data_IF_598986265479
#
_entry.id   IF_598986265479
#
_cell.length_a   1.000
_cell.length_b   1.000
_cell.length_c   1.000
_cell.angle_alpha   90.00
_cell.angle_beta   90.00
_cell.angle_gamma   90.00
#
_symmetry.space_group_name_H-M   'P 1'
#
loop_
_entity.id
_entity.type
_entity.pdbx_description
1 polymer ?
#
# COMPACT_ATOMS: atom_id res chain seq x y z
N UNK A 1 13.96 -29.10 6.47
CA UNK A 1 15.14 -28.90 7.86
C UNK A 1 14.54 -26.96 6.92
N UNK A 2 14.05 -26.38 7.84
CA UNK A 2 14.37 -24.80 7.50
C UNK A 2 15.47 -24.47 6.69
N UNK A 3 15.54 -23.27 5.62
CA UNK A 3 16.87 -23.06 4.98
C UNK A 3 16.88 -21.44 5.90
N UNK A 4 16.35 -21.23 6.17
CA UNK A 4 16.62 -19.52 7.51
C UNK A 4 16.12 -20.38 8.78
N UNK A 5 16.85 -19.49 10.12
CA UNK A 5 16.50 -19.62 11.14
C UNK A 5 14.80 -19.14 11.43
N UNK A 6 14.11 -20.20 12.06
CA UNK A 6 12.74 -20.18 12.85
C UNK A 6 12.99 -19.61 13.62
N UNK A 7 11.55 -18.62 14.15
CA UNK A 7 11.44 -18.28 15.38
C UNK A 7 11.56 -19.44 16.41
N UNK A 8 11.60 -19.37 17.87
CA UNK A 8 12.20 -20.53 19.02
C UNK A 8 11.00 -21.67 19.41
N UNK A 9 9.73 -21.27 18.46
CA UNK A 9 8.57 -21.81 18.88
C UNK A 9 8.45 -23.06 17.85
N UNK A 10 9.45 -22.59 16.38
CA UNK A 10 9.88 -23.80 15.09
C UNK A 10 9.17 -22.97 14.21
N UNK A 11 7.82 -22.32 14.21
CA UNK A 11 6.99 -21.91 13.07
C UNK A 11 6.77 -20.13 13.28
N UNK A 12 6.50 -19.46 12.17
CA UNK A 12 6.12 -18.40 11.99
C UNK A 12 4.27 -18.23 12.68
N UNK A 13 3.97 -18.66 11.83
CA UNK A 13 2.07 -19.32 12.59
C UNK A 13 1.97 -19.22 14.29
N UNK A 14 3.01 -20.16 14.84
CA UNK A 14 2.74 -20.19 16.22
C UNK A 14 3.48 -19.33 17.26
N UNK A 15 4.57 -18.10 16.16
CA UNK A 15 5.17 -16.96 17.14
C UNK A 15 3.80 -16.41 17.71
N UNK A 16 2.89 -16.30 16.41
CA UNK A 16 1.83 -15.71 16.57
C UNK A 16 0.27 -16.26 17.09
N UNK A 17 0.34 -16.78 18.21
CA UNK A 17 -0.86 -17.98 18.07
C UNK A 17 -2.53 -17.63 18.12
N UNK A 18 -2.63 -15.92 17.95
CA UNK A 18 -3.44 -15.25 17.86
C UNK A 18 -3.97 -15.04 16.89
N UNK A 19 -3.36 -15.65 15.47
CA UNK A 19 -3.54 -15.90 14.56
C UNK A 19 -4.34 -16.92 13.69
N UNK A 20 -3.82 -18.03 14.62
CA UNK A 20 -4.46 -19.49 14.46
C UNK A 20 -3.70 -20.04 13.32
N UNK A 21 -4.19 -21.47 13.37
CA UNK A 21 -3.40 -22.67 11.95
C UNK A 21 -4.65 -22.73 11.56
N UNK A 22 -6.13 -22.71 11.54
CA UNK A 22 -7.47 -22.86 10.88
C UNK A 22 -7.56 -22.10 9.58
N UNK A 23 -7.89 -22.81 8.41
CA UNK A 23 -8.01 -22.35 7.75
C UNK A 23 -8.78 -20.77 7.32
N UNK A 24 -8.60 -20.22 6.72
CA UNK A 24 -8.73 -18.33 6.65
C UNK A 24 -10.22 -18.29 5.96
N UNK A 25 -11.26 -17.39 6.24
CA UNK A 25 -12.11 -16.76 5.50
C UNK A 25 -11.97 -15.90 4.82
N UNK A 26 -12.32 -16.41 3.60
CA UNK A 26 -12.40 -15.09 2.06
C UNK A 26 -13.25 -14.27 2.39
N UNK A 27 -14.69 -14.06 2.86
CA UNK A 27 -15.93 -13.16 2.93
C UNK A 27 -16.05 -12.10 2.77
N UNK A 28 -14.87 -11.49 3.71
CA UNK A 28 -14.82 -9.89 3.45
C UNK A 28 -14.34 -9.42 2.32
N UNK A 29 -13.82 -10.40 1.13
CA UNK A 29 -13.32 -10.33 0.21
C UNK A 29 -14.48 -10.30 -1.12
N UNK A 30 -15.68 -10.95 -0.04
CA UNK A 30 -16.43 -10.81 -2.11
C UNK A 30 -18.22 -10.26 -1.09
N UNK A 31 -18.29 -10.48 -0.08
CA UNK A 31 -19.31 -9.19 0.86
C UNK A 31 -19.56 -8.20 0.26
N UNK A 32 -20.28 -7.45 -0.52
CA UNK A 32 -20.50 -5.93 -0.29
C UNK A 32 -21.24 -5.55 0.65
N UNK A 33 -21.32 -5.81 1.70
CA UNK A 33 -21.91 -5.47 2.94
C UNK A 33 -21.07 -5.42 4.01
N UNK A 34 -20.16 -6.23 3.89
CA UNK A 34 -18.59 -5.91 4.25
C UNK A 34 -18.05 -4.71 3.93
N UNK A 35 -17.86 -4.50 2.15
CA UNK A 35 -17.49 -3.81 1.77
C UNK A 35 -18.13 -2.36 2.59
N UNK A 36 -19.08 -2.15 2.44
CA UNK A 36 -19.62 -1.21 2.97
C UNK A 36 -18.98 -0.47 4.41
N UNK A 37 -18.72 -1.78 5.46
CA UNK A 37 -18.62 -1.64 6.57
C UNK A 37 -16.81 -0.87 6.12
N UNK A 38 -16.11 -1.92 5.57
CA UNK A 38 -14.68 -1.42 5.31
C UNK A 38 -14.30 0.10 5.36
N UNK A 39 -15.79 1.05 3.79
CA UNK A 39 -15.31 1.94 4.02
C UNK A 39 -15.54 2.77 5.49
N UNK A 40 -16.29 2.48 6.16
CA UNK A 40 -16.87 3.31 7.28
C UNK A 40 -15.62 2.87 8.40
N UNK A 41 -15.27 1.80 8.48
CA UNK A 41 -14.16 1.15 9.78
C UNK A 41 -13.04 1.67 9.54
N UNK A 42 -12.48 1.40 8.39
CA UNK A 42 -11.17 1.31 7.80
C UNK A 42 -10.76 2.80 6.81
N UNK A 43 -10.85 2.81 5.90
CA UNK A 43 -10.95 3.82 4.89
C UNK A 43 -11.22 5.29 5.75
N UNK A 44 -12.25 5.29 6.50
CA UNK A 44 -12.69 6.77 7.18
C UNK A 44 -11.89 7.12 8.25
N UNK A 45 -11.00 6.05 8.78
CA UNK A 45 -10.47 5.87 10.43
C UNK A 45 -9.17 5.61 10.30
N UNK A 46 -8.86 5.31 9.23
CA UNK A 46 -7.40 4.76 8.87
C UNK A 46 -6.85 6.22 8.24
N UNK A 47 -5.03 5.82 8.74
CA UNK A 47 -4.18 6.98 7.86
C UNK A 47 -4.03 6.53 6.65
N UNK A 48 -3.97 7.00 5.25
CA UNK A 48 -4.03 6.89 4.04
C UNK A 48 -3.21 7.52 3.30
N UNK A 49 -1.81 6.68 3.12
CA UNK A 49 -1.11 7.59 2.20
C UNK A 49 -1.34 8.09 0.41
N UNK A 50 -1.41 9.03 0.34
CA UNK A 50 -2.11 9.52 -0.65
C UNK A 50 -0.62 10.39 -2.17
N UNK A 51 0.56 10.18 -1.37
CA UNK A 51 2.00 10.58 -2.34
C UNK A 51 3.08 11.20 -1.51
N UNK A 52 3.60 11.89 -2.30
CA UNK A 52 4.81 12.39 -1.61
C UNK A 52 4.96 13.83 -1.45
N UNK A 53 5.75 14.31 -1.17
CA UNK A 53 5.88 15.85 -0.97
C UNK A 53 6.50 16.43 -2.10
N UNK A 54 7.65 15.78 -3.07
CA UNK A 54 8.03 15.85 -4.09
C UNK A 54 6.29 16.62 -5.35
N UNK A 55 5.35 16.27 -5.45
CA UNK A 55 4.06 16.48 -6.43
C UNK A 55 3.64 18.15 -5.69
N UNK A 56 4.18 18.49 -4.44
CA UNK A 56 4.44 19.89 -3.72
C UNK A 56 5.40 20.80 -3.84
N UNK A 57 5.90 21.05 -4.95
CA UNK A 57 7.76 21.48 -4.76
C UNK A 57 8.15 23.22 -4.20
N UNK A 58 6.39 23.64 -5.09
CA UNK A 58 6.22 24.81 -4.25
C UNK A 58 5.02 25.48 -3.30
N UNK A 59 4.96 26.18 -2.56
CA UNK A 59 3.78 27.09 -2.24
C UNK A 59 2.77 27.24 -3.22
N UNK A 60 1.28 26.68 -2.64
CA UNK A 60 0.38 26.80 -3.88
C UNK A 60 0.30 25.88 -4.90
N UNK A 61 1.17 25.01 -5.03
CA UNK A 61 1.00 23.46 -5.68
C UNK A 61 0.49 22.63 -4.55
N UNK A 62 -0.94 22.02 -5.64
CA UNK A 62 -1.39 21.07 -5.05
C UNK A 62 -1.75 20.37 -5.98
N UNK A 63 -2.29 19.37 -5.89
CA UNK A 63 -2.81 17.79 -6.56
C UNK A 63 -4.10 17.64 -5.58
N UNK A 64 -5.45 16.93 -6.46
CA UNK A 64 -6.57 15.79 -5.87
C UNK A 64 -6.25 14.65 -6.21
N UNK A 65 -7.01 13.95 -4.73
CA UNK A 65 -6.99 12.64 -5.13
C UNK A 65 -8.57 12.40 -5.25
N UNK A 66 -9.23 11.51 -5.73
CA UNK A 66 -10.07 10.79 -5.83
C UNK A 66 -10.22 9.18 -4.96
N UNK A 67 -10.90 9.50 -3.75
CA UNK A 67 -11.22 8.83 -2.64
C UNK A 67 -12.34 7.79 -2.60
N UNK A 68 -13.10 7.13 -3.55
CA UNK A 68 -13.85 5.75 -3.58
C UNK A 68 -13.95 5.22 -2.29
N UNK A 69 -12.79 4.63 -1.98
CA UNK A 69 -12.78 3.92 -0.61
C UNK A 69 -13.38 4.42 0.59
N UNK A 70 -13.30 5.49 0.60
CA UNK A 70 -13.60 6.59 1.73
C UNK A 70 -15.10 6.73 1.54
N UNK A 71 -16.16 6.40 0.70
CA UNK A 71 -17.13 7.07 0.09
C UNK A 71 -17.52 7.82 -1.30
N UNK A 72 -18.91 6.92 -1.90
CA UNK A 72 -18.85 7.47 -3.20
C UNK A 72 -18.85 8.88 -3.31
N UNK A 73 -17.94 9.34 -4.36
CA UNK A 73 -18.11 10.77 -4.99
C UNK A 73 -16.92 11.42 -3.90
N UNK A 74 -16.16 10.85 -2.85
CA UNK A 74 -15.59 11.47 -1.95
C UNK A 74 -14.12 11.88 -2.76
N UNK A 75 -13.25 13.20 -2.52
CA UNK A 75 -12.33 13.73 -3.41
C UNK A 75 -11.59 14.59 -2.62
N UNK A 76 -10.61 15.04 -2.51
CA UNK A 76 -9.41 15.58 -1.75
C UNK A 76 -8.59 16.73 -2.09
N UNK A 77 -8.36 17.83 -2.04
CA UNK A 77 -7.26 18.80 -2.10
C UNK A 77 -6.10 18.35 -1.69
N UNK A 78 -5.00 17.73 -2.15
CA UNK A 78 -4.06 18.23 -1.54
C UNK A 78 -2.79 19.35 -1.30
N UNK A 79 -2.34 20.17 -0.43
CA UNK A 79 -2.21 22.13 -1.31
C UNK A 79 -0.57 21.79 -0.04
N UNK A 80 0.17 22.71 -0.63
CA UNK A 80 1.11 23.30 0.07
C UNK A 80 1.35 24.68 0.28
N UNK A 81 0.45 25.53 1.49
CA UNK A 81 0.30 26.28 1.85
C UNK A 81 0.93 27.69 1.73
N UNK A 82 0.59 28.73 2.19
CA UNK A 82 1.45 30.13 2.49
C UNK A 82 2.80 30.03 3.39
N UNK A 83 2.37 29.07 4.39
CA UNK A 83 3.64 28.93 5.17
C UNK A 83 4.45 27.16 5.02
N UNK A 84 4.31 26.87 4.11
CA UNK A 84 5.05 25.75 3.43
C UNK A 84 4.28 24.36 4.55
N UNK A 85 3.10 24.48 5.00
CA UNK A 85 2.60 23.76 5.59
C UNK A 85 2.13 22.65 4.78
N UNK A 86 2.07 21.42 4.75
CA UNK A 86 0.64 20.43 3.56
C UNK A 86 -0.37 20.73 4.75
N UNK A 87 -1.76 20.58 3.65
CA UNK A 87 -2.89 20.60 4.20
C UNK A 87 -3.61 19.68 3.20
N UNK A 88 -4.55 19.25 3.48
CA UNK A 88 -5.69 18.37 3.26
C UNK A 88 -7.33 18.89 3.34
N UNK A 89 -8.16 18.91 2.54
CA UNK A 89 -9.18 19.85 2.33
C UNK A 89 -10.11 18.72 1.37
N UNK A 90 -11.35 18.85 1.98
CA UNK A 90 -12.27 18.00 1.06
C UNK A 90 -12.66 18.92 -0.16
N UNK A 91 -12.40 18.74 -1.30
CA UNK A 91 -12.62 18.80 -2.63
C UNK A 91 -13.99 19.72 -3.18
N UNK A 92 -14.77 20.09 -2.22
CA UNK A 92 -16.15 20.84 -2.10
C UNK A 92 -16.09 22.69 -1.75
N UNK A 93 -16.50 22.73 -2.57
CA UNK A 93 -17.19 24.28 -2.29
C UNK A 93 -18.79 24.40 -1.37
N UNK A 94 -18.53 25.43 -0.53
CA UNK A 94 -19.42 25.27 0.75
C UNK A 94 -20.93 25.78 0.24
N UNK A 95 -20.58 26.55 -0.93
CA UNK A 95 -22.06 27.34 -1.01
C UNK A 95 -23.15 26.39 -1.83
N UNK A 96 -22.93 25.73 -2.93
CA UNK A 96 -23.56 24.95 -3.42
C UNK A 96 -22.97 23.28 -4.06
N UNK A 97 -21.90 22.79 -3.18
CA UNK A 97 -21.57 21.35 -2.66
C UNK A 97 -20.54 21.20 -4.52
N UNK A 98 -20.74 22.34 -5.23
CA UNK A 98 -19.61 21.73 -6.71
C UNK A 98 -18.24 21.51 -6.12
N UNK A 99 -17.70 20.55 -7.02
CA UNK A 99 -16.53 19.81 -6.96
C UNK A 99 -15.70 21.22 -7.35
N UNK A 100 -14.78 21.73 -5.96
CA UNK A 100 -13.82 22.98 -6.08
C UNK A 100 -12.37 22.98 -6.97
N UNK A 101 -11.86 21.47 -7.42
CA UNK A 101 -10.49 21.78 -8.58
C UNK A 101 -10.87 20.81 -9.14
N UNK A 102 -11.07 20.99 -10.62
CA UNK A 102 -11.14 19.93 -11.66
C UNK A 102 -10.98 20.50 -12.40
N UNK A 103 -10.73 20.14 -13.97
CA UNK A 103 -10.52 20.42 -15.00
C UNK A 103 -11.92 20.81 -15.96
N UNK A 104 -11.52 19.92 -16.99
CA UNK A 104 -12.88 19.42 -18.27
C UNK A 104 -13.56 18.64 -17.79
N UNK A 105 -13.19 17.40 -17.22
CA UNK A 105 -14.01 16.07 -16.26
C UNK A 105 -13.89 15.99 -14.92
N UNK A 106 -14.83 16.48 -14.25
CA UNK A 106 -14.93 16.35 -12.89
C UNK A 106 -14.18 15.42 -12.26
N UNK A 107 -14.68 13.97 -12.94
CA UNK A 107 -14.21 12.73 -11.94
C UNK A 107 -12.73 12.61 -12.06
N UNK A 108 -11.87 13.18 -12.65
CA UNK A 108 -10.36 13.03 -12.79
C UNK A 108 -9.24 13.81 -12.02
N UNK A 109 -8.71 13.36 -11.47
CA UNK A 109 -7.80 13.84 -10.84
C UNK A 109 -6.77 15.06 -11.17
N UNK A 110 -6.90 16.43 -10.55
CA UNK A 110 -5.76 17.45 -11.57
C UNK A 110 -4.85 17.52 -10.23
N UNK A 111 -3.62 18.64 -11.23
CA UNK A 111 -2.52 19.26 -9.93
C UNK A 111 -2.17 20.09 -10.87
N UNK A 112 -1.72 21.19 -9.75
CA UNK A 112 -1.35 22.58 -10.42
C UNK A 112 -0.69 23.47 -9.36
N UNK A 113 -0.45 24.70 -9.98
CA UNK A 113 -0.40 25.99 -8.83
C UNK A 113 -0.97 27.00 -8.48
N UNK A 114 -1.60 27.58 -7.38
CA UNK A 114 -2.56 28.26 -7.29
C UNK A 114 -2.44 29.31 -6.19
N UNK A 115 -3.03 31.02 -6.33
CA UNK A 115 -2.88 31.51 -5.10
C UNK A 115 -3.61 31.41 -4.06
N UNK A 116 -5.50 30.96 -4.26
CA UNK A 116 -6.10 30.51 -3.76
C UNK A 116 -7.07 29.42 -4.51
N UNK A 117 -7.92 28.92 -4.13
CA UNK A 117 -8.88 28.39 -4.89
C UNK A 117 -9.84 28.90 -5.18
N UNK A 118 -10.95 28.80 -6.37
CA UNK A 118 -11.74 29.44 -7.13
C UNK A 118 -12.93 28.53 -7.35
N UNK A 119 -13.94 28.69 -7.19
CA UNK A 119 -15.12 27.73 -7.40
C UNK A 119 -15.87 28.23 -8.97
N UNK A 120 -15.23 27.22 -9.50
CA UNK A 120 -16.18 27.41 -11.01
C UNK A 120 -17.62 28.09 -11.34
N UNK A 121 -18.36 27.62 -9.84
CA UNK A 121 -19.76 27.80 -10.54
C UNK A 121 -19.99 29.60 -10.25
N UNK A 122 -19.63 29.66 -8.65
CA UNK A 122 -20.24 31.05 -8.57
C UNK A 122 -19.12 31.95 -7.80
N UNK A 123 -17.63 32.03 -8.26
CA UNK A 123 -16.66 32.41 -7.80
C UNK A 123 -16.12 32.81 -6.56
N UNK A 124 -16.77 31.72 -5.41
CA UNK A 124 -16.48 31.61 -4.05
C UNK A 124 -14.49 31.12 -4.10
N UNK A 125 -14.04 32.12 -3.78
CA UNK A 125 -12.94 32.27 -3.28
C UNK A 125 -12.59 31.18 -2.17
N UNK A 126 -11.21 30.62 -1.95
CA UNK A 126 -10.95 30.21 -0.44
C UNK A 126 -9.31 30.39 -0.47
N UNK A 127 -8.67 31.05 0.49
CA UNK A 127 -6.86 30.51 0.19
C UNK A 127 -6.59 29.45 0.49
N UNK A 128 -5.13 29.44 0.59
CA UNK A 128 -4.97 27.79 1.07
C UNK A 128 -4.62 27.26 2.12
N UNK A 129 -5.32 27.82 3.07
CA UNK A 129 -5.66 27.78 4.38
C UNK A 129 -6.82 27.13 4.52
N UNK A 130 -7.75 27.30 3.62
CA UNK A 130 -9.09 26.12 3.54
C UNK A 130 -10.39 28.06 3.71
N UNK A 131 -9.88 29.01 4.34
CA UNK A 131 -10.80 30.09 5.26
C UNK A 131 -11.24 30.82 3.39
N UNK A 132 -12.69 31.23 3.29
CA UNK A 132 -13.16 32.14 2.50
C UNK A 132 -13.42 33.15 2.58
N UNK A 133 -12.56 33.86 1.41
CA UNK A 133 -12.09 35.45 1.10
C UNK A 133 -12.79 36.15 0.75
N UNK A 134 -14.07 35.60 0.03
CA UNK A 134 -14.56 36.00 -1.21
C UNK A 134 -15.88 35.12 -1.39
N UNK A 135 -17.12 35.94 -1.42
CA UNK A 135 -18.55 35.65 -2.31
C UNK A 135 -19.10 36.37 -2.93
N UNK A 136 -19.07 36.40 -4.45
CA UNK A 136 -19.83 36.94 -5.49
C UNK A 136 -20.90 37.42 -4.73
N UNK A 137 -21.21 38.75 -5.17
CA UNK A 137 -22.56 39.57 -4.72
C UNK A 137 -22.82 38.93 -2.89
N UNK A 138 -21.79 39.58 -2.08
CA UNK A 138 -22.07 38.84 -0.45
C UNK A 138 -23.16 39.52 -0.16
N UNK A 139 -23.70 41.13 -0.22
CA UNK A 139 -24.68 41.67 -0.01
C UNK A 139 -26.46 40.96 -0.05
N UNK A 140 -26.09 40.27 -0.96
CA UNK A 140 -27.10 39.11 -1.63
C UNK A 140 -27.68 38.54 -0.33
N UNK A 141 -27.00 37.95 0.13
CA UNK A 141 -27.06 36.40 1.42
C UNK A 141 -27.02 37.70 2.48
N UNK A 142 -28.43 36.43 3.40
CA UNK A 142 -28.87 36.65 4.52
C UNK A 142 -27.91 36.65 5.98
N UNK A 143 -27.27 37.58 6.47
CA UNK A 143 -26.27 37.23 7.44
C UNK A 143 -24.99 36.29 7.69
N UNK A 144 -24.94 36.35 6.63
CA UNK A 144 -23.82 35.23 5.71
C UNK A 144 -22.22 35.81 6.35
N UNK A 145 -21.96 34.89 7.32
CA UNK A 145 -20.14 35.04 7.99
C UNK A 145 -19.20 34.07 7.00
N UNK A 146 -18.51 34.46 6.54
CA UNK A 146 -17.51 34.11 6.06
C UNK A 146 -16.82 32.77 6.68
N UNK A 147 -16.54 33.04 8.08
CA UNK A 147 -15.58 32.06 9.11
C UNK A 147 -16.68 30.79 9.20
N UNK A 148 -18.15 30.72 8.38
CA UNK A 148 -18.93 29.38 8.96
C UNK A 148 -17.95 28.38 7.61
N UNK A 149 -17.74 28.93 6.43
CA UNK A 149 -18.35 28.65 5.43
C UNK A 149 -16.52 28.61 4.57
N UNK A 150 -15.29 28.15 5.46
CA UNK A 150 -14.86 27.85 4.95
C UNK A 150 -14.29 26.24 4.57
N UNK A 151 -13.70 25.74 3.55
CA UNK A 151 -13.30 24.61 3.28
C UNK A 151 -13.23 23.78 4.44
N UNK A 152 -13.78 22.51 4.29
CA UNK A 152 -13.53 21.47 5.88
C UNK A 152 -12.29 20.36 5.47
N UNK A 153 -11.78 20.66 6.56
CA UNK A 153 -9.95 20.01 6.67
C UNK A 153 -10.38 18.63 6.73
N UNK A 154 -9.77 17.91 5.95
CA UNK A 154 -9.49 16.70 6.26
C UNK A 154 -7.59 16.75 7.08
N UNK A 155 -7.63 15.58 8.23
CA UNK A 155 -6.29 15.71 8.76
C UNK A 155 -5.00 15.20 8.06
N UNK A 156 -3.83 15.88 7.50
CA UNK A 156 -2.87 15.75 6.84
C UNK A 156 -1.50 15.82 7.84
N UNK A 157 -0.81 14.62 7.58
CA UNK A 157 0.28 14.70 8.02
C UNK A 157 1.27 14.08 7.33
N UNK A 158 2.45 14.02 7.46
CA UNK A 158 3.65 14.19 6.63
C UNK A 158 4.95 13.46 7.16
N UNK A 159 5.14 12.54 6.93
CA UNK A 159 6.29 11.39 7.62
C UNK A 159 7.55 11.12 6.49
N UNK A 160 8.84 11.50 6.66
CA UNK A 160 9.85 11.16 5.81
C UNK A 160 9.09 11.63 4.30
N UNK A 161 8.70 12.32 4.48
CA UNK A 161 8.29 13.04 2.79
C UNK A 161 6.83 12.71 2.44
N UNK A 162 6.19 11.49 2.95
CA UNK A 162 5.14 10.73 2.75
C UNK A 162 4.28 11.65 3.31
N UNK A 163 2.96 11.73 1.73
CA UNK A 163 2.04 12.60 2.49
C UNK A 163 0.66 11.42 3.25
N UNK A 164 0.04 11.91 4.26
CA UNK A 164 -0.92 10.67 4.74
C UNK A 164 -2.13 12.01 5.30
N UNK A 165 -3.48 11.46 4.82
CA UNK A 165 -4.38 12.17 5.15
C UNK A 165 -5.37 10.85 6.07
N UNK A 166 -6.27 11.65 6.99
CA UNK A 166 -7.02 11.11 7.72
C UNK A 166 -9.02 11.33 8.13
N UNK A 167 -10.06 11.20 7.70
CA UNK A 167 -10.76 11.32 7.64
C UNK A 167 -11.58 11.80 8.78
N UNK A 168 -11.17 10.69 10.18
CA UNK A 168 -11.27 10.97 11.22
C UNK A 168 -11.05 11.99 12.32
N UNK A 169 -11.21 12.88 12.87
CA UNK A 169 -11.11 14.32 13.19
C UNK A 169 -10.30 13.78 14.66
N UNK A 170 -10.87 12.54 15.43
CA UNK A 170 -10.09 12.25 16.39
C UNK A 170 -9.15 11.13 16.10
N UNK A 171 -8.43 10.75 15.40
CA UNK A 171 -7.40 9.93 15.41
C UNK A 171 -6.27 10.47 15.86
N UNK A 172 -5.65 8.85 15.89
CA UNK A 172 -4.48 8.97 16.89
C UNK A 172 -3.70 10.15 15.70
N UNK A 173 -2.28 10.87 16.60
CA UNK A 173 -1.20 10.97 15.44
C UNK A 173 -0.36 10.33 14.31
N UNK A 174 0.20 10.52 13.01
CA UNK A 174 0.80 9.83 12.23
C UNK A 174 1.93 8.86 12.88
N UNK A 175 2.26 9.51 13.65
CA UNK A 175 3.84 8.45 14.19
C UNK A 175 3.17 7.92 15.14
N UNK A 176 2.42 8.03 15.74
CA UNK A 176 2.09 6.92 16.58
C UNK A 176 0.83 5.70 15.83
N UNK A 177 0.42 5.95 14.37
CA UNK A 177 -0.49 4.86 14.05
C UNK A 177 0.56 4.20 13.34
N UNK A 178 2.05 4.91 12.36
CA UNK A 178 2.24 4.42 11.93
C UNK A 178 3.80 3.11 13.03
N UNK A 179 3.76 3.95 13.99
CA UNK A 179 4.60 3.31 14.91
C UNK A 179 5.78 2.97 15.21
N UNK A 180 6.19 1.74 15.25
CA UNK A 180 7.83 1.06 15.95
C UNK A 180 8.46 1.13 13.92
N UNK A 181 7.63 0.58 12.95
CA UNK A 181 8.39 0.09 11.62
C UNK A 181 8.68 1.74 11.13
N UNK A 182 7.50 2.65 11.26
CA UNK A 182 7.66 4.17 10.84
C UNK A 182 9.19 4.90 11.57
N UNK A 183 9.18 4.31 13.22
CA UNK A 183 10.66 4.79 13.90
C UNK A 183 11.95 4.39 13.34
N UNK A 184 11.53 3.17 12.98
CA UNK A 184 12.86 2.46 12.57
C UNK A 184 13.32 2.66 11.16
N UNK A 185 12.73 3.22 10.75
CA UNK A 185 13.01 3.46 9.25
C UNK A 185 13.05 4.92 9.24
N UNK A 186 13.72 5.76 10.05
CA UNK A 186 14.08 7.48 9.98
C UNK A 186 15.14 7.42 9.66
N UNK A 187 15.33 8.36 9.03
CA UNK A 187 16.91 8.68 8.14
C UNK A 187 17.00 7.54 7.53
N UNK A 188 16.28 6.90 6.78
CA UNK A 188 16.30 6.60 5.67
C UNK A 188 16.19 7.67 4.31
N UNK A 189 17.16 8.06 3.07
CA UNK A 189 17.06 8.62 2.38
C UNK A 189 16.35 9.01 1.13
N UNK A 190 14.86 9.04 1.50
CA UNK A 190 13.78 8.88 0.57
C UNK A 190 13.71 9.66 -0.62
N UNK A 191 14.07 10.87 -0.09
CA UNK A 191 14.79 12.43 -0.64
C UNK A 191 15.67 12.80 -0.99
N UNK A 192 16.38 11.70 -1.57
CA UNK A 192 17.37 11.75 -2.45
C UNK A 192 17.05 11.27 -3.68
N UNK A 193 15.71 10.19 -3.62
CA UNK A 193 15.33 9.08 -4.78
C UNK A 193 14.38 10.00 -5.86
N UNK A 194 14.41 10.66 -6.29
CA UNK A 194 13.28 11.92 -7.04
C UNK A 194 13.25 11.08 -8.55
N UNK A 195 14.07 10.64 -9.16
CA UNK A 195 13.95 9.76 -10.13
C UNK A 195 12.42 8.59 -10.16
N UNK A 196 11.82 8.93 -10.86
CA UNK A 196 10.11 8.07 -10.37
C UNK A 196 9.90 7.23 -11.92
N UNK A 197 9.48 6.07 -12.04
CA UNK A 197 8.61 5.31 -12.85
C UNK A 197 7.34 4.79 -12.32
N UNK A 198 6.24 5.43 -12.87
CA UNK A 198 5.06 5.11 -12.31
C UNK A 198 3.99 4.36 -13.18
N UNK A 199 3.19 3.14 -12.33
CA UNK A 199 1.70 2.84 -13.34
C UNK A 199 0.81 3.01 -12.38
N UNK A 200 -0.24 2.56 -13.20
CA UNK A 200 -1.37 2.75 -12.43
C UNK A 200 -2.29 1.72 -13.04
N UNK A 201 -3.35 0.57 -12.72
CA UNK A 201 -4.25 -0.56 -13.41
C UNK A 201 -5.23 -0.20 -12.21
N UNK A 202 -6.25 -0.46 -12.68
CA UNK A 202 -7.46 -1.16 -12.49
C UNK A 202 -7.90 -2.48 -12.78
N UNK A 203 -7.88 -3.00 -11.42
CA UNK A 203 -7.41 -4.49 -11.23
C UNK A 203 -9.26 -4.91 -10.62
N UNK A 204 -9.56 -6.33 -11.26
CA UNK A 204 -10.84 -6.80 -11.08
C UNK A 204 -10.45 -8.04 -9.71
N UNK A 205 -10.12 -7.46 -9.00
CA UNK A 205 -9.57 -8.22 -7.35
C UNK A 205 -9.83 -7.30 -6.34
N UNK A 206 -10.50 -7.86 -5.32
CA UNK A 206 -10.89 -7.35 -3.90
C UNK A 206 -9.30 -6.67 -3.41
N UNK A 207 -8.93 -5.66 -2.70
CA UNK A 207 -8.14 -4.76 -2.33
C UNK A 207 -7.35 -5.87 -1.63
N UNK A 208 -7.52 -6.44 -0.64
CA UNK A 208 -6.86 -7.41 0.82
C UNK A 208 -6.15 -8.52 -0.53
N UNK A 209 -6.68 -9.91 -1.34
CA UNK A 209 -6.36 -10.52 -1.68
C UNK A 209 -5.44 -9.78 -2.69
N UNK A 210 -5.46 -8.70 -3.67
CA UNK A 210 -4.05 -8.01 -4.04
C UNK A 210 -3.09 -7.71 -3.25
N UNK A 211 -3.11 -7.21 -1.68
CA UNK A 211 -2.22 -6.98 -1.10
C UNK A 211 -1.91 -8.21 -0.48
N UNK A 212 -2.50 -9.57 -0.64
CA UNK A 212 -1.72 -10.96 -0.08
C UNK A 212 -0.48 -11.35 -0.88
N UNK A 213 -0.50 -11.38 -2.15
CA UNK A 213 0.42 -11.32 -3.16
C UNK A 213 2.16 -10.49 -2.48
N UNK A 214 1.89 -9.34 -2.20
CA UNK A 214 3.07 -8.57 -1.84
C UNK A 214 3.34 -8.88 -0.29
N UNK A 215 2.85 -9.48 0.45
CA UNK A 215 2.68 -9.68 2.05
C UNK A 215 3.50 -11.36 2.21
N UNK A 216 3.71 -11.92 1.20
CA UNK A 216 4.24 -13.24 1.17
C UNK A 216 5.18 -12.94 -0.40
N UNK A 217 6.20 -14.37 -0.54
CA UNK A 217 7.00 -14.41 -1.58
C UNK A 217 6.87 -16.01 -1.90
N UNK A 218 5.92 -16.52 -1.42
CA UNK A 218 5.75 -18.45 -1.34
C UNK A 218 5.01 -18.51 -3.35
N UNK A 219 4.08 -17.52 -4.28
CA UNK A 219 3.88 -17.04 -5.32
C UNK A 219 5.24 -17.43 -6.15
N UNK A 220 6.26 -16.73 -5.66
CA UNK A 220 6.69 -15.87 -6.46
C UNK A 220 8.20 -16.91 -7.58
N UNK A 221 8.90 -18.03 -6.87
CA UNK A 221 9.61 -19.28 -7.76
C UNK A 221 8.05 -20.00 -8.57
N UNK A 222 7.21 -19.81 -8.68
CA UNK A 222 6.56 -20.51 -9.62
C UNK A 222 6.08 -19.58 -10.72
N UNK A 223 5.09 -18.58 -10.08
CA UNK A 223 4.44 -17.50 -10.75
C UNK A 223 5.47 -17.08 -11.40
N UNK A 224 6.90 -16.69 -11.17
CA UNK A 224 7.83 -15.64 -11.52
C UNK A 224 8.58 -16.11 -12.42
N UNK A 225 8.80 -17.99 -12.43
CA UNK A 225 9.79 -18.63 -12.85
C UNK A 225 10.40 -17.91 -14.58
N UNK A 226 9.36 -17.63 -15.37
CA UNK A 226 9.56 -16.50 -16.76
C UNK A 226 10.73 -15.18 -16.48
N UNK A 227 10.80 -14.87 -15.34
CA UNK A 227 11.33 -13.79 -15.20
C UNK A 227 12.67 -14.23 -15.52
N UNK A 228 13.13 -15.56 -14.51
CA UNK A 228 14.31 -16.08 -14.55
C UNK A 228 15.07 -16.55 -15.93
N UNK A 229 16.11 -16.52 -16.23
CA UNK A 229 16.93 -17.77 -17.40
C UNK A 229 16.82 -19.08 -16.53
N UNK A 230 16.46 -20.01 -17.47
CA UNK A 230 15.82 -21.31 -17.27
C UNK A 230 16.70 -22.03 -16.11
N UNK A 231 18.20 -21.94 -15.99
CA UNK A 231 18.97 -22.90 -14.52
C UNK A 231 18.91 -21.64 -13.40
N UNK A 232 18.41 -20.48 -13.33
CA UNK A 232 18.17 -20.12 -11.96
C UNK A 232 16.38 -20.75 -11.71
N UNK A 233 15.70 -20.38 -12.91
CA UNK A 233 14.25 -20.35 -12.54
C UNK A 233 14.09 -21.55 -11.54
N UNK A 234 14.95 -23.32 -12.24
CA UNK A 234 14.93 -24.99 -11.67
C UNK A 234 15.54 -24.82 -10.71
N UNK A 235 16.68 -23.97 -10.56
CA UNK A 235 17.31 -23.61 -9.25
C UNK A 235 16.20 -23.18 -8.12
N UNK A 236 15.40 -21.82 -8.27
CA UNK A 236 14.44 -21.06 -7.50
C UNK A 236 14.11 -22.21 -6.92
N UNK A 237 12.99 -22.81 -8.25
CA UNK A 237 11.69 -23.71 -7.77
C UNK A 237 11.99 -24.99 -6.84
N UNK A 238 13.37 -25.55 -6.54
CA UNK A 238 14.22 -26.43 -6.31
C UNK A 238 14.21 -26.20 -4.72
N UNK A 239 14.70 -24.62 -4.40
CA UNK A 239 14.56 -24.21 -3.34
C UNK A 239 13.49 -23.96 -2.72
N UNK A 240 12.11 -23.40 -3.30
CA UNK A 240 10.76 -22.82 -2.62
C UNK A 240 10.73 -21.27 -2.34
N UNK A 241 10.32 -20.92 -1.17
CA UNK A 241 10.69 -20.00 -0.39
C UNK A 241 10.14 -19.89 0.66
N UNK A 242 11.24 -19.30 1.75
CA UNK A 242 11.22 -19.26 3.08
C UNK A 242 11.91 -17.69 3.42
N UNK A 243 10.97 -17.03 3.85
CA UNK A 243 11.48 -15.33 4.67
C UNK A 243 13.27 -15.64 5.35
N UNK A 244 13.44 -14.65 5.59
CA UNK A 244 14.60 -14.42 6.47
C UNK A 244 14.11 -13.91 7.74
N UNK A 245 12.53 -13.08 7.65
CA UNK A 245 12.12 -12.39 9.05
C UNK A 245 10.87 -12.16 8.89
N UNK A 246 9.84 -12.09 9.87
CA UNK A 246 8.65 -12.19 9.50
C UNK A 246 8.27 -11.20 10.73
N UNK A 247 7.69 -9.77 10.80
CA UNK A 247 7.14 -8.55 12.21
C UNK A 247 5.96 -8.33 11.77
N UNK A 248 5.55 -8.46 12.95
CA UNK A 248 4.23 -7.62 13.27
C UNK A 248 4.09 -6.56 14.10
N UNK A 249 3.51 -5.39 14.08
CA UNK A 249 3.36 -4.03 15.09
C UNK A 249 1.89 -3.80 15.26
N UNK A 250 1.19 -4.50 15.58
CA UNK A 250 -0.19 -3.93 15.47
C UNK A 250 -1.12 -4.16 14.16
N UNK A 251 -1.26 -2.58 13.76
CA UNK A 251 -2.07 -3.44 12.52
C UNK A 251 -1.00 -3.42 10.76
N UNK A 252 0.09 -3.19 11.34
CA UNK A 252 1.18 -3.47 10.16
C UNK A 252 1.91 -4.17 10.24
N UNK A 253 2.50 -4.73 9.39
CA UNK A 253 2.94 -5.94 8.68
C UNK A 253 4.27 -5.30 8.10
N UNK A 254 5.73 -6.90 8.23
CA UNK A 254 6.59 -6.43 7.23
C UNK A 254 7.42 -7.94 6.91
N UNK A 255 8.12 -8.06 5.86
CA UNK A 255 8.69 -9.37 5.54
C UNK A 255 9.78 -9.17 4.91
N UNK A 256 10.87 -9.55 5.49
CA UNK A 256 12.44 -9.60 4.59
C UNK A 256 13.17 -10.46 4.24
N UNK A 257 12.70 -10.50 2.82
CA UNK A 257 12.96 -11.71 1.70
C UNK A 257 14.55 -11.55 1.74
N UNK A 258 15.15 -12.90 1.09
CA UNK A 258 16.23 -13.26 0.46
C UNK A 258 16.29 -12.75 -1.25
N UNK A 259 17.16 -12.90 -2.08
CA UNK A 259 16.68 -12.67 -3.27
C UNK A 259 17.69 -11.52 -3.97
N UNK A 260 18.17 -11.75 -4.88
CA UNK A 260 19.00 -11.01 -5.57
C UNK A 260 20.17 -10.35 -5.29
N UNK A 261 21.27 -11.25 -5.42
CA UNK A 261 22.42 -10.94 -4.93
C UNK A 261 22.77 -9.54 -6.28
N UNK A 262 23.22 -8.42 -5.55
CA UNK A 262 23.03 -7.50 -6.70
C UNK A 262 24.88 -6.84 -6.06
N UNK A 263 25.30 -7.37 -7.22
CA UNK A 263 25.93 -7.56 -8.32
C UNK A 263 25.49 -9.40 -8.21
N UNK A 264 24.65 -9.90 -9.09
CA UNK A 264 24.71 -11.99 -8.92
C UNK A 264 26.53 -12.40 -8.71
N UNK A 265 26.05 -13.41 -8.22
CA UNK A 265 27.87 -14.13 -8.30
C UNK A 265 28.17 -14.94 -9.39
N UNK A 266 27.02 -15.44 -9.99
CA UNK A 266 27.31 -16.20 -11.42
C UNK A 266 26.38 -15.24 -12.65
N UNK A 267 27.17 -14.56 -13.23
CA UNK A 267 26.66 -13.61 -14.62
C UNK A 267 26.01 -14.79 -15.62
N UNK A 268 26.34 -15.84 -15.63
CA UNK A 268 25.51 -17.01 -16.51
C UNK A 268 24.09 -16.87 -15.98
N UNK A 269 23.77 -16.98 -14.87
CA UNK A 269 22.08 -16.95 -14.25
C UNK A 269 21.51 -15.75 -14.10
N UNK A 270 21.59 -14.87 -15.18
CA UNK A 270 21.31 -13.92 -15.54
C UNK A 270 21.49 -13.17 -16.74
N UNK A 271 19.91 -12.86 -17.74
CA UNK A 271 19.89 -12.60 -19.18
C UNK A 271 20.92 -11.55 -19.74
N UNK A 272 21.27 -11.58 -20.87
CA UNK A 272 22.34 -10.38 -21.41
C UNK A 272 22.19 -9.32 -21.39
N UNK A 273 21.07 -8.74 -21.83
CA UNK A 273 20.75 -7.26 -21.80
C UNK A 273 20.63 -6.78 -19.70
N UNK A 274 20.64 -7.83 -18.41
CA UNK A 274 21.20 -7.44 -17.31
C UNK A 274 22.39 -7.13 -16.64
N UNK A 275 23.28 -8.32 -17.50
CA UNK A 275 24.87 -7.70 -17.90
C UNK A 275 25.44 -6.66 -17.94
N UNK A 276 24.39 -6.15 -19.33
CA UNK A 276 25.24 -4.75 -20.04
C UNK A 276 24.96 -3.57 -19.25
N UNK A 277 23.22 -3.99 -18.50
CA UNK A 277 22.16 -2.40 -17.79
C UNK A 277 23.31 -2.51 -15.99
N UNK A 278 23.69 -3.63 -15.72
CA UNK A 278 23.73 -3.74 -14.47
C UNK A 278 22.39 -3.30 -13.90
N UNK A 279 21.58 -4.79 -14.03
CA UNK A 279 19.93 -4.35 -13.57
C UNK A 279 19.34 -5.89 -13.96
N UNK A 280 18.63 -6.25 -13.44
CA UNK A 280 17.74 -7.28 -13.28
C UNK A 280 16.49 -7.41 -12.82
N UNK A 281 16.01 -8.77 -12.24
CA UNK A 281 15.07 -9.03 -11.26
C UNK A 281 15.28 -8.19 -10.40
N UNK A 282 16.05 -7.95 -9.37
CA UNK A 282 15.71 -6.97 -8.09
C UNK A 282 16.48 -5.19 -8.68
N UNK A 283 16.17 -5.21 -9.72
CA UNK A 283 16.74 -3.66 -10.00
C UNK A 283 17.99 -3.59 -10.60
N UNK A 284 18.72 -2.03 -10.37
CA UNK A 284 19.49 -1.64 -10.22
C UNK A 284 20.73 -2.75 -9.58
N UNK A 285 21.93 -3.48 -9.99
CA UNK A 285 22.86 -3.66 -9.39
C UNK A 285 23.87 -2.62 -8.43
N UNK A 286 24.38 -1.41 -8.80
CA UNK A 286 25.28 -0.62 -8.54
C UNK A 286 24.11 0.20 -7.59
N UNK A 287 24.82 -0.35 -6.06
CA UNK A 287 24.24 0.79 -5.02
C UNK A 287 24.80 2.35 -5.10
N UNK A 288 24.04 3.37 -5.13
CA UNK A 288 23.98 4.52 -4.89
C UNK A 288 25.16 4.84 -3.53
N UNK A 289 26.03 5.55 -3.66
CA UNK A 289 26.90 6.16 -2.91
C UNK A 289 25.94 6.93 -2.05
N UNK A 290 25.21 6.84 -1.39
CA UNK A 290 24.53 7.99 -0.51
C UNK A 290 24.56 7.74 0.72
N UNK A 291 24.21 8.20 1.92
CA UNK A 291 24.55 8.21 3.64
C UNK A 291 23.24 7.88 4.18
N UNK A 292 23.18 6.38 5.06
CA UNK A 292 21.60 5.84 5.30
C UNK A 292 20.94 4.83 4.42
N UNK A 293 21.81 4.30 2.95
CA UNK A 293 21.75 3.15 2.44
C UNK A 293 22.80 2.37 2.64
N UNK A 294 24.26 2.46 2.94
CA UNK A 294 25.45 1.92 2.87
C UNK A 294 25.04 0.84 3.85
N UNK A 295 25.96 -0.14 3.72
CA UNK A 295 25.62 -1.69 4.52
C UNK A 295 25.65 -1.30 6.15
N UNK A 296 26.35 -0.72 6.31
CA UNK A 296 26.76 -0.19 7.82
C UNK A 296 25.70 1.05 8.34
N UNK A 297 24.88 1.25 7.37
CA UNK A 297 24.24 2.85 7.61
C UNK A 297 23.06 2.73 7.69
N UNK A 298 22.32 1.19 7.40
CA UNK A 298 20.63 1.16 7.12
C UNK A 298 19.87 0.96 8.70
N UNK A 299 19.00 1.51 8.73
CA UNK A 299 18.34 1.84 9.37
C UNK A 299 18.07 0.59 10.39
N UNK A 300 17.77 0.60 11.92
CA UNK A 300 17.14 -0.68 12.46
C UNK A 300 16.26 -1.63 12.14
N UNK A 301 14.86 -1.06 11.22
CA UNK A 301 13.95 -1.86 10.29
C UNK A 301 14.43 -2.46 9.01
N UNK A 302 15.77 -1.60 8.67
CA UNK A 302 15.71 -2.55 7.50
C UNK A 302 16.83 -3.41 7.23
N UNK A 303 16.94 -4.64 6.91
CA UNK A 303 17.07 -5.82 7.01
C UNK A 303 17.55 -6.13 8.45
N UNK A 304 16.05 -6.28 9.37
CA UNK A 304 16.17 -6.46 10.68
C UNK A 304 17.08 -7.73 10.99
N UNK A 305 16.91 -8.95 10.58
CA UNK A 305 18.09 -10.28 10.87
C UNK A 305 19.60 -9.79 10.39
N UNK A 306 19.91 -8.56 9.90
CA UNK A 306 21.01 -8.16 9.58
C UNK A 306 21.90 -9.45 8.90
N UNK A 307 20.56 -10.03 8.00
CA UNK A 307 21.17 -11.02 6.91
C UNK A 307 22.52 -10.93 5.60
N UNK A 308 23.49 -11.94 5.18
CA UNK A 308 24.33 -11.41 4.24
C UNK A 308 23.21 -11.41 2.66
N UNK A 309 22.25 -12.41 2.72
CA UNK A 309 22.00 -12.80 1.76
C UNK A 309 20.15 -11.58 1.76
N UNK A 310 19.87 -10.93 2.46
CA UNK A 310 19.13 -10.04 2.49
C UNK A 310 18.88 -9.38 1.09
N UNK A 311 18.00 -9.22 0.59
CA UNK A 311 17.52 -8.56 -0.66
C UNK A 311 16.62 -7.50 -1.14
N UNK A 312 15.27 -8.02 -0.20
CA UNK A 312 14.36 -6.56 0.39
C UNK A 312 14.08 -7.09 1.39
N UNK A 313 13.10 -5.84 1.71
CA UNK A 313 11.84 -5.69 3.05
C UNK A 313 10.87 -5.06 2.43
N UNK A 314 9.69 -5.82 2.57
CA UNK A 314 8.39 -5.09 2.22
C UNK A 314 7.63 -4.71 3.58
N UNK A 315 6.85 -3.51 3.93
CA UNK A 315 6.05 -3.33 4.80
C UNK A 315 4.80 -2.58 4.59
N UNK A 316 4.02 -3.28 4.79
CA UNK A 316 2.56 -2.90 4.86
C UNK A 316 1.87 -1.81 5.43
N UNK A 317 2.15 -0.84 5.45
CA UNK A 317 1.67 -0.13 5.94
C UNK A 317 -0.28 -0.17 5.86
N UNK A 318 -1.14 -0.51 6.26
CA UNK A 318 -2.60 -0.96 6.23
C UNK A 318 -2.73 0.91 6.71
N UNK A 319 -3.62 0.83 5.11
CA UNK A 319 -4.49 -0.12 4.87
C UNK A 319 -4.41 -0.11 2.91
N UNK A 320 -3.52 0.92 2.83
CA UNK A 320 -3.12 1.59 1.63
C UNK A 320 -1.62 1.51 0.86
N UNK A 321 -0.92 1.39 1.78
CA UNK A 321 0.68 1.76 1.75
C UNK A 321 1.62 0.66 2.02
N UNK A 322 1.77 -0.22 0.82
CA UNK A 322 3.11 -0.85 0.85
C UNK A 322 4.42 -0.12 0.56
N UNK A 323 5.59 -0.48 1.20
CA UNK A 323 6.67 0.33 1.13
C UNK A 323 7.68 -0.96 0.94
N UNK A 324 8.78 -1.02 -0.05
CA UNK A 324 9.81 -2.26 -0.58
C UNK A 324 10.64 -1.26 -0.74
N UNK A 325 11.80 -1.82 0.15
CA UNK A 325 13.00 -1.44 0.06
C UNK A 325 13.98 -2.69 -0.22
N UNK A 326 14.95 -2.00 -1.72
CA UNK A 326 15.39 -3.04 -2.36
C UNK A 326 16.85 -3.04 -1.72
N UNK A 327 17.64 -4.33 -1.46
CA UNK A 327 19.23 -3.98 -0.83
C UNK A 327 20.08 -3.45 -1.82
N UNK A 328 20.37 -3.34 -2.82
CA UNK A 328 20.96 -2.04 -3.89
C UNK A 328 20.34 -0.42 -3.77
N UNK A 329 19.57 -0.02 -3.11
CA UNK A 329 18.98 1.12 -2.34
C UNK A 329 17.91 1.71 -3.27
N UNK A 330 17.75 1.03 -3.75
CA UNK A 330 16.29 1.85 -4.70
C UNK A 330 14.74 1.33 -3.47
N UNK A 331 13.81 2.28 -4.19
CA UNK A 331 12.57 1.78 -3.04
C UNK A 331 11.39 2.13 -4.19
N UNK A 332 10.38 1.44 -3.60
CA UNK A 332 9.14 0.90 -4.62
C UNK A 332 8.05 1.17 -3.18
N UNK A 333 6.84 1.95 -3.89
CA UNK A 333 5.56 1.92 -3.21
C UNK A 333 4.62 1.22 -3.64
N UNK A 334 3.77 0.88 -3.19
CA UNK A 334 2.37 0.12 -3.76
C UNK A 334 1.18 0.99 -3.07
N UNK A 335 0.52 1.12 -3.88
CA UNK A 335 -1.21 2.06 -3.21
C UNK A 335 -2.43 1.23 -3.83
N UNK A 336 -3.19 0.76 -2.87
CA UNK A 336 -4.23 0.37 -3.06
C UNK A 336 -5.73 1.04 -2.88
N UNK A 337 -6.23 1.35 -3.96
CA UNK A 337 -7.61 2.52 -3.61
C UNK A 337 -8.90 1.82 -4.14
N UNK A 338 -9.67 0.46 -2.93
CA UNK A 338 -10.82 -0.01 -3.28
C UNK A 338 -11.54 1.10 -3.76
N UNK A 339 -12.35 0.52 -5.09
CA UNK A 339 -13.67 1.38 -5.62
C UNK A 339 -14.79 0.24 -5.85
N UNK A 340 -14.91 -0.96 -5.87
CA UNK A 340 -16.02 -1.82 -5.36
C UNK A 340 -15.61 -2.87 -4.33
N UNK A 341 -16.15 -3.92 -3.96
CA UNK A 341 -16.11 -5.13 -3.30
C UNK A 341 -15.05 -6.23 -4.08
N UNK A 342 -15.07 -5.94 -5.50
CA UNK A 342 -14.09 -7.07 -6.00
C UNK A 342 -13.44 -6.20 -6.94
N UNK A 343 -12.91 -4.70 -6.91
CA UNK A 343 -12.27 -3.96 -7.87
C UNK A 343 -11.21 -3.01 -7.03
N UNK A 344 -10.63 -2.61 -7.45
CA UNK A 344 -9.31 -1.61 -7.18
C UNK A 344 -8.50 -1.11 -8.16
N UNK A 345 -7.75 0.47 -7.53
CA UNK A 345 -7.05 1.21 -8.64
C UNK A 345 -5.85 0.44 -8.00
N UNK A 346 -5.01 0.11 -8.70
CA UNK A 346 -3.44 0.36 -7.93
C UNK A 346 -2.19 0.94 -8.78
N UNK A 347 -1.65 1.43 -7.47
CA UNK A 347 -0.58 2.29 -8.26
C UNK A 347 0.59 1.90 -7.87
N UNK A 348 1.70 1.75 -8.70
CA UNK A 348 3.02 1.13 -8.73
C UNK A 348 3.88 2.24 -8.67
N UNK A 349 4.65 2.89 -8.37
CA UNK A 349 5.86 3.89 -8.28
C UNK A 349 7.03 3.33 -7.49
N UNK A 350 8.27 3.29 -9.02
CA UNK A 350 9.49 3.00 -8.56
C UNK A 350 10.89 4.65 -8.03
N UNK A 351 11.56 4.25 -7.20
CA UNK A 351 12.36 5.55 -6.90
C UNK A 351 13.60 5.27 -6.93
N UNK A 352 14.51 5.99 -7.45
CA UNK A 352 15.61 5.96 -7.52
C UNK A 352 16.34 7.44 -7.57
N UNK A 353 17.78 7.04 -6.89
CA UNK A 353 18.74 8.34 -6.92
C UNK A 353 18.58 8.98 -8.92
N UNK A 354 18.68 10.08 -8.89
CA UNK A 354 18.79 10.52 -11.00
C UNK A 354 20.41 9.92 -11.57
N UNK A 355 19.77 9.39 -12.15
CA UNK A 355 20.84 8.96 -13.27
C UNK A 355 21.67 9.90 -13.64
N UNK A 356 23.24 9.65 -13.57
CA UNK A 356 23.98 10.54 -14.08
C UNK A 356 24.41 10.10 -15.42
N UNK A 357 24.21 9.46 -15.78
CA UNK A 357 24.47 8.57 -17.56
C UNK A 357 23.65 7.53 -17.73
N UNK A 358 23.37 7.24 -19.44
CA UNK A 358 22.79 6.98 -20.12
C UNK A 358 22.54 4.91 -19.54
N UNK A 359 23.76 4.69 -19.32
CA UNK A 359 23.44 3.29 -18.49
C UNK A 359 23.10 2.91 -17.14
N UNK A 360 23.10 4.01 -16.48
CA UNK A 360 22.34 4.25 -15.13
C UNK A 360 20.88 4.38 -15.46
N UNK A 361 20.61 5.07 -16.33
CA UNK A 361 19.00 5.58 -16.99
C UNK A 361 18.32 4.54 -17.53
N UNK A 362 18.95 3.42 -18.20
CA UNK A 362 18.49 2.52 -19.07
C UNK A 362 18.58 1.37 -17.76
N UNK A 363 19.52 1.35 -16.86
CA UNK A 363 18.98 0.16 -15.92
C UNK A 363 17.84 0.41 -14.74
N UNK A 364 17.47 1.93 -14.77
CA UNK A 364 16.28 2.19 -14.15
C UNK A 364 14.92 2.01 -14.59
N UNK A 365 14.96 2.69 -16.76
CA UNK A 365 14.13 1.51 -17.38
C UNK A 365 13.75 0.22 -17.28
N UNK A 366 14.67 -0.51 -16.80
CA UNK A 366 15.15 -2.09 -17.34
C UNK A 366 14.20 -2.07 -16.19
N UNK A 367 14.70 -1.86 -14.83
CA UNK A 367 13.98 -2.13 -13.31
C UNK A 367 12.37 -1.93 -13.73
N UNK A 368 11.99 -0.65 -14.06
CA UNK A 368 10.47 -0.28 -13.87
C UNK A 368 9.87 -1.50 -14.95
N UNK A 369 10.52 -1.67 -16.01
CA UNK A 369 9.83 -2.46 -17.27
C UNK A 369 9.79 -4.13 -16.41
N UNK A 370 10.77 -4.08 -15.78
CA UNK A 370 10.64 -5.78 -14.77
C UNK A 370 9.27 -5.94 -13.79
N UNK A 371 9.47 -5.04 -12.89
CA UNK A 371 8.42 -4.91 -12.22
C UNK A 371 6.86 -4.36 -12.66
N UNK A 372 6.93 -3.78 -13.48
CA UNK A 372 5.55 -4.11 -14.27
C UNK A 372 5.17 -5.40 -14.52
N UNK A 373 6.15 -6.19 -14.83
CA UNK A 373 5.60 -7.56 -15.53
C UNK A 373 5.52 -8.32 -14.35
N UNK A 374 6.08 -8.16 -13.40
CA UNK A 374 6.01 -8.87 -11.80
C UNK A 374 4.28 -8.50 -11.58
N UNK A 375 4.08 -7.24 -11.43
CA UNK A 375 2.43 -6.54 -11.68
C UNK A 375 1.59 -6.93 -12.41
N UNK A 376 1.69 -7.25 -13.38
CA UNK A 376 0.68 -7.93 -14.31
C UNK A 376 0.87 -9.37 -14.30
N UNK A 377 2.05 -10.35 -13.79
CA UNK A 377 1.61 -11.94 -13.37
C UNK A 377 0.46 -12.04 -11.98
N UNK A 378 0.70 -11.30 -11.16
CA UNK A 378 0.19 -11.21 -9.81
C UNK A 378 -1.59 -10.78 -10.33
N UNK A 379 -1.65 -9.75 -10.87
CA UNK A 379 -3.02 -8.70 -11.21
C UNK A 379 -3.48 -10.09 -11.69
N UNK A 380 -3.24 -10.69 -13.13
CA UNK A 380 -3.92 -12.13 -13.78
C UNK A 380 -4.35 -13.22 -12.74
N UNK A 381 -3.39 -13.09 -12.25
CA UNK A 381 -4.25 -14.60 -11.01
C UNK A 381 -4.70 -14.40 -9.86
N UNK A 382 -4.79 -12.69 -9.33
CA UNK A 382 -5.34 -12.47 -8.45
C UNK A 382 -6.92 -12.09 -9.43
N UNK A 383 -7.19 -11.79 -10.42
CA UNK A 383 -8.59 -11.51 -10.68
C UNK A 383 -9.13 -12.76 -10.95
N UNK A 384 -8.25 -13.87 -11.52
CA UNK A 384 -8.58 -15.37 -11.66
C UNK A 384 -8.75 -15.82 -10.26
N UNK A 385 -8.20 -15.29 -9.08
CA UNK A 385 -8.99 -16.43 -7.84
C UNK A 385 -9.78 -15.23 -7.31
N UNK A 386 -10.38 -13.65 -7.76
CA UNK A 386 -11.40 -13.60 -7.37
C UNK A 386 -12.70 -14.09 -7.85
N UNK A 387 -12.53 -14.18 -9.48
CA UNK A 387 -13.83 -14.90 -10.22
C UNK A 387 -13.68 -16.42 -9.58
N UNK A 388 -12.85 -17.05 -9.18
CA UNK A 388 -13.51 -18.25 -8.22
C UNK A 388 -14.07 -18.14 -7.27
N UNK A 389 -13.50 -16.92 -5.85
CA UNK A 389 -13.89 -16.74 -4.67
C UNK A 389 -15.38 -16.41 -4.74
N UNK A 390 -15.94 -15.52 -5.47
CA UNK A 390 -17.19 -14.71 -6.19
C UNK A 390 -17.89 -15.94 -6.06
N UNK A 391 -17.94 -17.15 -6.16
CA UNK A 391 -18.77 -18.50 -6.74
C UNK A 391 -19.61 -18.59 -4.84
N UNK A 392 -18.65 -18.24 -4.19
CA UNK A 392 -18.33 -18.97 -2.86
C UNK A 392 -18.65 -20.43 -2.17
N UNK A 393 -18.32 -21.02 -3.11
CA UNK A 393 -18.22 -22.49 -3.27
C UNK A 393 -17.49 -23.19 -2.17
N UNK A 394 -16.31 -22.22 -2.17
CA UNK A 394 -15.62 -22.48 -1.29
C UNK A 394 -15.21 -20.94 -0.77
N UNK A 395 -15.33 -21.40 0.99
CA UNK A 395 -14.85 -19.70 1.71
C UNK A 395 -13.82 -19.64 2.42
N UNK A 396 -13.71 -20.79 3.00
CA UNK A 396 -12.18 -20.72 3.96
C UNK A 396 -11.25 -21.68 3.29
N UNK A 397 -9.83 -20.73 3.05
CA UNK A 397 -8.66 -21.83 2.71
C UNK A 397 -7.36 -22.20 3.30
N UNK A 398 -6.85 -23.02 3.55
CA UNK A 398 -5.43 -23.60 4.24
C UNK A 398 -4.43 -22.55 3.85
N UNK A 399 -3.62 -21.73 5.00
CA UNK A 399 -2.57 -21.22 4.33
C UNK A 399 -1.35 -21.57 5.09
N UNK A 400 0.00 -21.36 4.70
CA UNK A 400 0.87 -22.24 4.97
C UNK A 400 1.85 -21.17 6.28
N UNK A 401 3.08 -21.56 6.53
CA UNK A 401 3.80 -21.01 7.75
C UNK A 401 4.19 -19.50 6.85
N UNK A 402 4.57 -19.50 5.94
CA UNK A 402 5.12 -18.35 4.69
C UNK A 402 4.03 -17.16 4.36
N UNK A 403 2.30 -17.61 4.73
CA UNK A 403 1.94 -16.98 4.59
C UNK A 403 0.91 -16.29 5.43
N UNK A 404 1.56 -16.23 6.74
CA UNK A 404 1.32 -15.46 8.11
C UNK A 404 0.59 -14.45 7.95
N UNK A 405 1.27 -13.57 7.02
CA UNK A 405 0.54 -11.82 7.07
C UNK A 405 -0.80 -11.75 6.38
N UNK A 406 -0.80 -12.71 5.77
CA UNK A 406 -2.05 -13.26 5.12
C UNK A 406 -3.27 -13.15 5.93
N UNK A 407 -2.89 -14.03 7.31
CA UNK A 407 -3.75 -14.64 8.30
C UNK A 407 -3.91 -13.28 9.15
N UNK A 408 -2.87 -12.14 9.85
CA UNK A 408 -2.88 -11.07 9.78
C UNK A 408 -3.52 -9.91 9.19
N UNK A 409 -3.40 -9.89 8.13
CA UNK A 409 -4.40 -8.81 7.05
C UNK A 409 -5.84 -8.91 7.35
N UNK A 410 -6.28 -10.33 6.99
CA UNK A 410 -7.21 -10.31 6.69
C UNK A 410 -8.07 -9.98 8.40
N UNK A 411 -7.62 -10.81 9.30
CA UNK A 411 -8.13 -10.31 11.08
C UNK A 411 -7.82 -9.03 10.95
N UNK A 412 -6.99 -8.13 10.56
CA UNK A 412 -6.91 -7.05 10.85
C UNK A 412 -8.10 -5.92 10.40
N UNK A 413 -8.42 -6.39 9.23
CA UNK A 413 -9.65 -6.15 8.36
C UNK A 413 -10.79 -6.14 9.39
N UNK A 414 -11.07 -7.87 9.55
CA UNK A 414 -11.97 -8.39 10.15
C UNK A 414 -12.55 -7.06 11.92
N UNK A 415 -11.01 -7.12 12.60
CA UNK A 415 -11.16 -6.60 13.68
C UNK A 415 -11.53 -5.17 13.73
N UNK A 416 -11.28 -3.67 12.51
CA UNK A 416 -11.64 -3.18 12.57
C UNK A 416 -13.13 -3.10 12.31
N UNK A 417 -13.46 -3.70 11.13
CA UNK A 417 -15.24 -3.31 11.23
C UNK A 417 -16.18 -4.25 12.39
N UNK A 418 -15.45 -5.01 13.37
CA UNK A 418 -16.33 -5.62 14.49
C UNK A 418 -16.60 -4.61 15.91
N UNK A 419 -14.85 -3.75 15.62
CA UNK A 419 -15.04 -2.47 16.29
C UNK A 419 -15.81 -1.73 16.09
N UNK A 420 -16.15 -1.17 14.72
CA UNK A 420 -16.81 -0.61 14.11
C UNK A 420 -18.45 -0.78 14.18
N UNK A 421 -18.81 -1.99 13.98
CA UNK A 421 -20.39 -2.70 14.31
C UNK A 421 -20.31 -2.62 16.28
N UNK A 422 -19.51 -2.79 17.05
CA UNK A 422 -19.51 -1.96 18.12
C UNK A 422 -20.17 -0.91 18.66
N UNK A 423 -18.95 -0.05 18.24
CA UNK A 423 -19.41 1.54 18.32
C UNK A 423 -20.23 1.74 18.04
N UNK A 424 -21.35 1.18 16.75
CA UNK A 424 -22.22 1.78 16.33
C UNK A 424 -23.67 0.94 17.20
N UNK A 425 -23.31 0.03 17.47
CA UNK A 425 -24.59 -0.92 18.21
C UNK A 425 -25.05 -1.49 17.40
N UNK A 426 -24.48 -1.90 16.14
CA UNK A 426 -25.02 -2.84 15.13
C UNK A 426 -24.81 -4.69 15.70
N UNK A 427 -25.55 -5.11 15.46
CA UNK A 427 -25.24 -6.94 15.71
C UNK A 427 -24.28 -7.56 15.47
N UNK A 428 -23.92 -8.16 15.64
CA UNK A 428 -22.36 -8.86 15.35
C UNK A 428 -23.39 -10.55 14.08
N UNK A 429 -23.71 -9.65 12.98
CA UNK A 429 -24.50 -10.75 12.15
C UNK A 429 -23.01 -12.08 11.74
N UNK A 430 -23.61 -13.08 12.35
CA UNK A 430 -22.85 -14.77 12.01
C UNK A 430 -21.37 -14.37 11.71
N UNK A 431 -20.61 -14.86 12.70
CA UNK A 431 -18.93 -15.36 12.64
C UNK A 431 -19.18 -16.45 14.27
N UNK A 432 -20.05 -17.64 14.33
CA UNK A 432 -19.83 -18.38 15.22
C UNK A 432 -18.65 -19.40 15.36
N UNK A 433 -17.43 -19.33 15.52
CA UNK A 433 -16.73 -19.96 15.37
C UNK A 433 -16.25 -20.71 16.58
N UNK A 434 -17.43 -21.84 17.13
CA UNK A 434 -17.64 -22.83 18.16
C UNK A 434 -17.04 -23.68 17.46
N UNK A 435 -15.43 -23.88 17.73
CA UNK A 435 -15.31 -25.37 17.89
C UNK A 435 -15.72 -26.47 18.22
N UNK A 436 -16.10 -27.44 17.56
CA UNK A 436 -16.38 -28.55 17.98
C UNK A 436 -15.89 -29.89 17.36
N UNK A 437 -14.95 -30.80 18.38
CA UNK A 437 -14.16 -31.82 18.35
C UNK A 437 -14.73 -32.51 17.17
N UNK A 438 -13.62 -33.16 16.51
CA UNK A 438 -14.14 -34.11 15.51
C UNK A 438 -14.35 -35.61 16.33
N UNK A 439 -15.31 -36.01 16.92
CA UNK A 439 -15.49 -37.09 16.93
C UNK A 439 -15.51 -38.63 15.49
N UNK A 440 -14.98 -39.64 15.65
CA UNK A 440 -14.67 -40.28 14.59
C UNK A 440 -15.79 -41.01 14.04
N UNK A 441 -15.92 -41.35 12.57
CA UNK A 441 -17.09 -42.03 11.86
C UNK A 441 -15.96 -42.74 11.08
N UNK A 442 -15.06 -43.82 11.12
CA UNK A 442 -15.12 -44.99 9.79
C UNK A 442 -16.13 -45.49 10.32
N UNK A 443 -16.07 -46.34 8.60
CA UNK A 443 -17.30 -47.44 8.52
C UNK A 443 -18.53 -46.77 7.60
N UNK A 444 -18.36 -47.11 6.85
CA UNK A 444 -19.30 -48.15 5.20
C UNK A 444 -19.03 -47.48 3.94
N UNK A 445 -18.36 -48.23 3.48
CA UNK A 445 -18.22 -48.24 2.00
C UNK A 445 -17.69 -49.81 1.76
N UNK A 446 -18.51 -50.64 1.75
CA UNK A 446 -18.85 -52.03 1.05
C UNK A 446 -20.03 -52.69 0.15
N UNK A 447 -20.85 -52.04 -0.49
CA UNK A 447 -21.71 -52.68 -1.56
C UNK A 447 -21.27 -52.48 -2.74
#
# INVERSE_FOLDING_TARGET
>A
MAFFPKPAEGSWTEHWPELGTSPVDYTDSIDPEQWKLEQQAIFRKCWLNVGRVERLPKKGSYFTREMPSAGPGTSVIIVKDGDNEVRAFYNMCRHRGNKLVWNDYPGEEVSGTCRQFTCKYHAWRYNLKGDLTFIQQEGEFFDVDKADYGLVPVRCEVWEGFIFINFDNNAEPLTDYLGEFAKGLEGYPFHEMTETYSYRAEVNSNWKLFIDAFVEFYHAPVLHMKQAVKEEAEKLASYGFEALHYDIKGRHSMISSWGGMSPPKDLNMVKPIERVLHSGLFGPWDRPNIKGILPDELPPAVNPARHPSWGQDSFEFFPNFTLLLWAPGWYLTYHYWPTDVDKHIFECTLYFVPATNTRERLAHELAAVTFKEYAFQDANTLEATQTMINTGVVKEFPLCDQEILLRHLHKTAWDYVNAYKKEKGLENGGGNGQATSPASQKDAINA
#
